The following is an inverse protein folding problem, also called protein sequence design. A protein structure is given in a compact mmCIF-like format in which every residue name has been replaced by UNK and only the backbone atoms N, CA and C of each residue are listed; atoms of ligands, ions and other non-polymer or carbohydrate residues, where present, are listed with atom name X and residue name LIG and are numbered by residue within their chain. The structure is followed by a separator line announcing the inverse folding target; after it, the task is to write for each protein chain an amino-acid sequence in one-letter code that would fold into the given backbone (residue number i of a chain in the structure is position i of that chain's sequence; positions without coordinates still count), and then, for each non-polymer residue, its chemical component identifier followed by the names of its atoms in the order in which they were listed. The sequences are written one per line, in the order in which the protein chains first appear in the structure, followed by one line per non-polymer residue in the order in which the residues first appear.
data_IF_259880151807
#
_entry.id   IF_259880151807
#
_cell.length_a   1.000
_cell.length_b   1.000
_cell.length_c   1.000
_cell.angle_alpha   90.00
_cell.angle_beta   90.00
_cell.angle_gamma   90.00
#
_symmetry.space_group_name_H-M   'P 1'
#
loop_
_entity.id
_entity.type
_entity.pdbx_description
1 polymer ?
#
# COMPACT_ATOMS: atom_id res chain seq x y z
N UNK A 1 26.84 -18.92 -6.39
CA UNK A 1 26.52 -17.99 -6.11
C UNK A 1 25.86 -17.58 -7.35
N UNK A 2 24.41 -17.90 -7.71
CA UNK A 2 23.44 -17.25 -8.53
C UNK A 2 23.67 -16.00 -8.38
N UNK A 3 24.27 -14.86 -9.14
CA UNK A 3 24.54 -13.76 -9.15
C UNK A 3 23.26 -13.13 -9.36
N UNK A 4 22.72 -12.31 -8.06
CA UNK A 4 21.74 -11.40 -8.56
C UNK A 4 21.33 -10.25 -9.66
N UNK A 5 20.27 -9.90 -10.51
CA UNK A 5 20.36 -8.97 -11.46
C UNK A 5 20.99 -7.46 -11.32
N UNK A 6 21.89 -7.54 -11.64
CA UNK A 6 22.54 -6.11 -11.20
C UNK A 6 21.15 -4.95 -11.12
N UNK A 7 20.26 -5.06 -11.70
CA UNK A 7 18.98 -4.08 -11.26
C UNK A 7 18.64 -4.66 -10.13
N UNK A 8 18.33 -5.58 -9.29
CA UNK A 8 17.86 -5.92 -8.64
C UNK A 8 18.80 -5.18 -7.30
N UNK A 9 20.08 -5.32 -7.36
CA UNK A 9 21.33 -5.09 -6.53
C UNK A 9 21.21 -3.55 -6.36
N UNK A 10 20.70 -3.09 -7.76
CA UNK A 10 20.33 -1.08 -8.01
C UNK A 10 19.29 -0.52 -7.00
N UNK A 11 18.24 -1.35 -7.34
CA UNK A 11 17.04 -1.31 -6.77
C UNK A 11 17.17 -1.51 -4.84
N UNK A 12 17.70 -2.48 -4.76
CA UNK A 12 18.08 -2.35 -2.88
C UNK A 12 18.51 -1.42 -2.77
N UNK A 13 19.83 -1.27 -3.37
CA UNK A 13 20.45 0.14 -2.76
C UNK A 13 19.78 1.25 -2.53
N UNK A 14 18.70 1.77 -3.51
CA UNK A 14 18.49 2.85 -3.49
C UNK A 14 17.09 2.89 -2.71
N UNK A 15 16.50 1.41 -2.50
CA UNK A 15 15.49 1.56 -0.99
C UNK A 15 16.15 1.56 -0.40
N UNK A 16 17.74 1.41 0.04
CA UNK A 16 18.32 1.34 1.38
C UNK A 16 18.17 2.51 1.69
N UNK A 17 19.16 3.59 0.50
CA UNK A 17 19.48 4.90 0.62
C UNK A 17 17.64 5.80 1.29
N UNK A 18 16.79 5.32 0.40
CA UNK A 18 15.43 5.83 1.34
C UNK A 18 15.04 5.22 2.36
N UNK A 19 15.06 4.20 2.86
CA UNK A 19 14.99 4.06 4.07
C UNK A 19 15.67 4.56 5.31
N UNK A 20 17.40 4.99 4.84
CA UNK A 20 18.38 5.98 5.81
C UNK A 20 17.37 7.26 5.97
N UNK A 21 17.01 7.86 4.60
CA UNK A 21 15.72 9.28 3.97
C UNK A 21 14.88 9.44 4.93
N UNK A 22 14.58 8.10 5.11
CA UNK A 22 13.01 7.87 5.98
C UNK A 22 13.02 8.39 7.68
N UNK A 23 14.06 7.88 8.48
CA UNK A 23 14.15 8.64 9.61
C UNK A 23 14.28 10.12 10.02
N UNK A 24 14.61 11.25 8.95
CA UNK A 24 14.17 12.31 8.84
C UNK A 24 12.96 12.72 8.75
N UNK A 25 12.15 11.61 7.80
CA UNK A 25 10.72 12.23 7.56
C UNK A 25 10.14 11.86 8.67
N UNK A 26 10.00 11.24 9.50
CA UNK A 26 9.95 10.59 11.18
C UNK A 26 9.70 11.46 12.13
N UNK A 27 10.79 12.30 12.00
CA UNK A 27 10.74 13.25 13.32
C UNK A 27 10.47 14.85 13.03
N UNK A 28 9.59 14.70 11.75
CA UNK A 28 9.39 16.50 11.40
C UNK A 28 7.80 16.40 11.42
N UNK A 29 7.20 17.12 11.68
CA UNK A 29 5.99 17.39 11.52
C UNK A 29 5.33 16.13 11.57
N UNK A 30 4.26 15.97 12.95
CA UNK A 30 3.52 14.73 13.62
C UNK A 30 2.28 15.21 12.59
N UNK A 31 1.26 16.19 12.90
CA UNK A 31 0.28 16.22 12.18
C UNK A 31 -0.15 16.02 10.67
N UNK A 32 1.28 16.37 9.78
CA UNK A 32 1.11 15.77 8.58
C UNK A 32 1.58 14.75 8.38
N UNK A 33 2.24 13.87 8.86
CA UNK A 33 2.40 12.87 9.15
C UNK A 33 1.55 11.46 9.44
N UNK A 34 0.51 12.23 10.31
CA UNK A 34 -0.74 11.42 10.90
C UNK A 34 -1.73 11.52 9.52
N UNK A 35 -1.71 12.90 8.60
CA UNK A 35 -2.68 12.36 7.32
C UNK A 35 -2.11 11.81 6.79
N UNK A 36 -0.66 11.49 6.32
CA UNK A 36 -0.26 11.11 5.38
C UNK A 36 -0.50 9.32 5.36
N UNK A 37 -0.22 8.81 6.91
CA UNK A 37 -0.72 7.78 7.41
C UNK A 37 -2.21 7.36 7.48
N UNK A 38 -3.19 8.16 7.79
CA UNK A 38 -4.83 7.93 7.39
C UNK A 38 -4.78 7.51 6.24
N UNK A 39 -4.11 8.80 4.97
CA UNK A 39 -4.26 8.34 3.51
C UNK A 39 -3.25 7.21 3.05
N UNK A 40 -2.64 6.98 3.49
CA UNK A 40 -1.99 5.30 3.54
C UNK A 40 -3.07 4.06 3.97
N UNK A 41 -3.24 4.37 5.20
CA UNK A 41 -4.51 3.12 5.20
C UNK A 41 -5.45 2.95 4.30
N UNK A 42 -6.25 4.49 4.19
CA UNK A 42 -7.38 4.58 3.36
C UNK A 42 -6.94 3.88 1.68
N UNK A 43 -5.53 4.52 1.02
CA UNK A 43 -5.61 3.84 -0.12
C UNK A 43 -5.43 2.27 0.02
N UNK A 44 -4.39 1.68 1.45
CA UNK A 44 -4.03 0.59 1.24
C UNK A 44 -5.57 -0.67 1.37
N UNK A 45 -6.31 -0.10 2.20
CA UNK A 45 -7.63 -1.09 2.58
C UNK A 45 -8.45 -0.89 0.57
N UNK A 46 -8.46 0.29 0.25
CA UNK A 46 -9.03 0.59 -1.06
C UNK A 46 -9.05 -0.21 -1.94
N UNK A 47 -7.40 -0.38 -2.01
CA UNK A 47 -6.61 -1.05 -4.04
C UNK A 47 -6.37 -2.55 -2.99
N UNK A 48 -5.92 -2.90 -1.98
CA UNK A 48 -5.47 -3.94 -1.65
C UNK A 48 -7.13 -5.04 -1.56
N UNK A 49 -7.86 -4.75 -1.24
CA UNK A 49 -9.42 -4.99 -1.23
C UNK A 49 -9.59 -5.20 -2.66
N UNK A 50 -9.56 -4.10 -3.83
CA UNK A 50 -10.42 -4.41 -4.98
C UNK A 50 -9.50 -5.31 -5.56
N UNK A 51 -8.12 -5.30 -5.74
CA UNK A 51 -7.34 -6.06 -6.51
C UNK A 51 -7.73 -7.57 -6.48
N UNK A 52 -8.23 -7.99 -5.33
CA UNK A 52 -9.04 -9.18 -4.75
C UNK A 52 -10.66 -9.09 -4.85
N UNK A 53 -11.11 -8.21 -5.91
CA UNK A 53 -12.87 -7.93 -5.88
C UNK A 53 -13.47 -7.52 -5.32
N UNK A 54 -12.96 -6.49 -4.00
CA UNK A 54 -13.76 -6.12 -3.29
C UNK A 54 -13.81 -4.82 -2.75
N UNK A 55 -14.95 -4.52 -3.40
CA UNK A 55 -14.99 -2.64 -3.12
C UNK A 55 -16.44 -2.14 -3.10
N UNK A 56 -16.14 -1.11 -2.78
CA UNK A 56 -17.33 -0.35 -2.21
C UNK A 56 -17.04 1.16 -2.44
N UNK A 57 -17.52 1.84 -2.11
CA UNK A 57 -17.95 3.31 -2.45
C UNK A 57 -17.32 4.18 -1.92
N UNK A 58 -16.22 5.48 -1.81
CA UNK A 58 -15.76 5.93 -1.30
C UNK A 58 -16.39 6.66 0.41
N UNK A 59 -17.38 6.84 0.20
CA UNK A 59 -18.24 7.11 1.77
C UNK A 59 -18.56 5.77 2.65
N UNK A 60 -18.51 4.82 2.03
CA UNK A 60 -19.18 3.60 2.61
C UNK A 60 -17.37 3.33 2.88
N UNK A 61 -16.35 3.30 2.28
CA UNK A 61 -14.59 2.85 2.97
C UNK A 61 -14.54 3.63 4.28
N UNK A 62 -15.18 5.40 3.93
CA UNK A 62 -14.68 6.31 5.19
C UNK A 62 -15.16 5.52 6.00
N UNK A 63 -16.82 5.07 6.13
CA UNK A 63 -17.20 4.88 7.42
C UNK A 63 -16.59 3.77 8.09
N UNK A 64 -16.07 2.67 7.18
CA UNK A 64 -15.43 1.56 7.77
C UNK A 64 -14.23 1.86 8.04
N UNK A 65 -13.20 2.54 8.03
CA UNK A 65 -12.26 2.99 8.56
C UNK A 65 -12.32 3.83 10.29
N UNK A 66 -13.68 4.73 10.01
CA UNK A 66 -14.27 5.10 11.01
C UNK A 66 -14.89 4.66 12.30
N UNK A 67 -15.97 3.62 11.92
CA UNK A 67 -16.98 2.76 13.06
C UNK A 67 -16.38 1.09 12.67
N UNK A 68 -15.66 0.47 13.89
CA UNK A 68 -15.78 -0.29 14.03
C UNK A 68 -17.36 -1.44 13.91
N UNK A 69 -16.89 -2.55 13.29
CA UNK A 69 -17.77 -3.79 13.54
C UNK A 69 -18.93 -3.42 13.05
N UNK A 70 -19.25 -2.18 11.70
CA UNK A 70 -20.69 -2.20 10.94
C UNK A 70 -20.52 -2.75 9.48
N UNK A 71 -21.01 -3.56 9.17
CA UNK A 71 -20.58 -4.28 7.73
C UNK A 71 -22.70 -5.05 7.29
N UNK A 72 -23.02 -4.76 6.57
CA UNK A 72 -24.48 -5.36 6.15
C UNK A 72 -24.14 -6.36 4.85
N UNK A 73 -23.09 -6.97 4.25
CA UNK A 73 -22.76 -8.09 3.67
C UNK A 73 -21.58 -8.67 3.49
N UNK A 74 -21.07 -9.39 2.92
CA UNK A 74 -19.79 -10.31 2.53
C UNK A 74 -19.06 -9.19 2.30
N UNK A 75 -19.01 -8.89 1.32
CA UNK A 75 -17.88 -7.55 0.94
C UNK A 75 -17.35 -6.34 1.81
N UNK A 76 -18.59 -5.81 2.77
CA UNK A 76 -18.25 -4.84 3.34
C UNK A 76 -17.41 -5.44 4.65
N UNK A 77 -17.67 -6.91 5.03
CA UNK A 77 -17.18 -7.77 5.82
C UNK A 77 -15.72 -7.91 5.18
N UNK A 78 -15.08 -8.84 4.17
CA UNK A 78 -13.80 -8.67 3.89
C UNK A 78 -13.55 -7.34 3.92
N UNK A 79 -13.90 -6.20 3.75
CA UNK A 79 -13.19 -4.97 3.90
C UNK A 79 -12.96 -4.78 5.10
N UNK A 80 -13.81 -5.05 5.98
CA UNK A 80 -13.54 -4.71 7.49
C UNK A 80 -12.85 -5.47 7.67
N UNK A 81 -12.30 -7.00 7.62
CA UNK A 81 -11.47 -8.02 8.33
C UNK A 81 -10.02 -7.43 7.69
N UNK A 82 -10.01 -6.94 7.04
CA UNK A 82 -8.50 -6.69 5.93
C UNK A 82 -8.08 -5.07 6.71
N UNK A 83 -9.13 -4.12 7.17
CA UNK A 83 -9.10 -3.13 7.75
C UNK A 83 -8.35 -3.55 9.24
N UNK A 84 -8.99 -4.69 9.56
CA UNK A 84 -8.47 -4.72 11.39
C UNK A 84 -7.61 -5.43 11.40
N UNK A 85 -7.15 -6.11 11.02
CA UNK A 85 -5.97 -6.95 10.34
C UNK A 85 -4.55 -6.22 10.04
N UNK A 86 -4.70 -5.23 8.87
CA UNK A 86 -4.08 -4.15 8.69
C UNK A 86 -3.46 -3.01 9.94
N UNK A 87 -4.61 -2.72 10.61
CA UNK A 87 -4.26 -1.85 11.96
C UNK A 87 -3.56 -2.46 12.84
N UNK A 88 -3.95 -3.82 13.15
CA UNK A 88 -3.53 -4.66 13.98
C UNK A 88 -1.65 -4.54 13.73
N UNK A 89 -1.17 -4.78 12.13
CA UNK A 89 -0.03 -4.83 11.80
C UNK A 89 0.60 -3.37 12.71
N UNK A 90 0.02 -2.17 11.84
CA UNK A 90 0.49 -0.99 11.84
C UNK A 90 0.53 -0.78 13.58
N UNK A 91 0.09 -0.80 14.17
CA UNK A 91 -0.53 -0.93 15.42
C UNK A 91 1.04 -1.44 16.32
N UNK A 92 1.11 -3.07 16.01
CA UNK A 92 1.50 -4.21 16.71
C UNK A 92 2.77 -4.93 16.18
N UNK A 93 3.54 -4.47 14.66
CA UNK A 93 4.08 -5.24 14.05
C UNK A 93 5.12 -5.51 15.16
N UNK A 94 6.12 -4.82 15.84
CA UNK A 94 7.10 -5.29 16.50
C UNK A 94 6.84 -6.40 17.35
N UNK A 95 5.80 -6.56 17.74
CA UNK A 95 5.10 -7.82 19.18
C UNK A 95 4.74 -8.88 18.24
N UNK A 96 4.60 -8.27 16.96
CA UNK A 96 4.33 -10.09 16.31
C UNK A 96 5.10 -10.88 15.73
N UNK A 97 5.50 -11.98 16.21
CA UNK A 97 6.50 -13.13 15.77
C UNK A 97 5.85 -13.77 14.44
N UNK A 98 6.75 -14.37 13.48
CA UNK A 98 7.34 -14.41 12.46
C UNK A 98 6.88 -16.40 12.70
N UNK A 99 6.16 -16.71 12.73
CA UNK A 99 5.58 -17.90 13.09
C UNK A 99 4.10 -18.63 12.60
N UNK A 100 3.96 -19.76 12.37
CA UNK A 100 2.82 -20.47 11.98
C UNK A 100 1.40 -20.03 12.59
N UNK A 101 1.71 -19.88 13.97
CA UNK A 101 0.45 -19.50 14.47
C UNK A 101 -0.10 -18.22 14.66
N UNK A 102 0.67 -17.05 14.61
CA UNK A 102 0.46 -15.55 14.34
C UNK A 102 0.50 -15.28 12.71
N UNK A 103 0.84 -15.90 12.07
CA UNK A 103 0.04 -16.13 10.09
C UNK A 103 -1.48 -16.86 10.67
N UNK A 104 -1.54 -17.71 11.30
CA UNK A 104 -3.34 -18.33 11.44
C UNK A 104 -4.02 -17.14 12.21
N UNK A 105 -3.54 -16.62 13.11
CA UNK A 105 -4.15 -15.24 14.07
C UNK A 105 -4.12 -14.49 12.98
N UNK A 106 -3.63 -13.72 12.57
CA UNK A 106 -3.77 -12.70 11.34
C UNK A 106 -4.75 -12.69 10.58
N UNK A 107 -4.62 -14.17 10.17
CA UNK A 107 -5.95 -14.77 8.97
C UNK A 107 -7.11 -14.50 9.68
N UNK A 108 -7.06 -15.08 10.76
CA UNK A 108 -8.68 -15.24 11.36
C UNK A 108 -9.18 -13.62 11.72
N UNK A 109 -8.04 -13.08 11.93
CA UNK A 109 -8.52 -11.26 12.27
C UNK A 109 -9.12 -10.94 10.46
N UNK A 110 -8.20 -10.93 9.87
CA UNK A 110 -8.87 -10.75 8.40
C UNK A 110 -9.84 -10.99 7.70
N UNK A 111 -10.47 -12.38 7.99
CA UNK A 111 -11.18 -13.38 7.21
C UNK A 111 -12.70 -13.28 8.38
N UNK A 112 -12.73 -12.79 9.41
CA UNK A 112 -13.70 -12.40 10.47
C UNK A 112 -13.88 -13.85 10.96
N UNK A 113 -12.77 -14.40 11.19
CA UNK A 113 -12.51 -15.89 12.06
C UNK A 113 -12.83 -17.31 10.97
N UNK A 114 -12.48 -16.73 10.02
CA UNK A 114 -12.71 -18.56 8.62
C UNK A 114 -11.84 -19.65 9.23
N UNK A 115 -11.88 -20.11 10.45
CA UNK A 115 -11.46 -21.36 10.01
C UNK A 115 -11.24 -22.46 9.17
N UNK A 116 -12.24 -22.21 8.50
CA UNK A 116 -12.74 -23.72 7.93
C UNK A 116 -11.54 -23.43 6.40
N UNK A 117 -10.97 -22.37 5.94
CA UNK A 117 -9.69 -22.40 5.15
C UNK A 117 -8.56 -23.02 5.71
N UNK A 118 -8.19 -22.76 7.20
CA UNK A 118 -7.33 -23.85 7.59
C UNK A 118 -7.67 -24.81 7.94
N UNK A 119 -8.25 -25.33 8.23
CA UNK A 119 -8.48 -26.52 8.26
C UNK A 119 -8.53 -27.49 7.17
N UNK A 120 -8.94 -26.82 6.05
CA UNK A 120 -8.77 -27.47 4.34
C UNK A 120 -7.64 -27.80 4.20
N UNK A 121 -6.73 -27.12 4.30
CA UNK A 121 -5.06 -27.06 4.08
C UNK A 121 -4.94 -28.53 4.51
N UNK A 122 -3.51 -28.67 3.42
CA UNK A 122 -3.26 -30.12 3.73
C UNK A 122 -2.08 -29.86 4.12
N UNK A 123 -1.53 -31.19 5.08
CA UNK A 123 -0.02 -30.96 6.20
C UNK A 123 0.99 -30.61 5.46
N UNK A 124 1.31 -30.70 3.96
CA UNK A 124 2.09 -30.11 3.09
C UNK A 124 2.20 -28.94 3.06
N UNK A 125 1.30 -27.87 2.92
CA UNK A 125 1.30 -26.77 3.18
C UNK A 125 1.27 -25.81 4.13
N UNK A 126 0.25 -26.59 5.24
CA UNK A 126 1.11 -26.17 6.67
C UNK A 126 2.35 -26.24 6.92
N UNK A 127 3.49 -27.66 6.78
CA UNK A 127 4.81 -27.92 7.06
C UNK A 127 5.85 -26.58 5.94
N UNK A 128 4.93 -26.17 4.92
CA UNK A 128 5.85 -25.24 4.02
C UNK A 128 6.01 -24.22 4.62
N UNK A 129 4.51 -23.46 5.14
CA UNK A 129 4.64 -22.49 5.76
C UNK A 129 5.50 -22.50 7.07
N UNK A 130 5.06 -23.81 8.19
CA UNK A 130 6.04 -23.41 8.83
C UNK A 130 7.67 -23.49 8.90
N UNK A 131 8.06 -24.29 7.65
CA UNK A 131 9.81 -24.52 7.05
C UNK A 131 9.95 -22.68 6.71
N UNK A 132 8.51 -21.85 6.27
CA UNK A 132 8.89 -20.72 5.95
C UNK A 132 9.55 -19.49 6.82
N UNK A 133 8.79 -19.95 8.14
CA UNK A 133 8.83 -18.90 9.30
C UNK A 133 10.18 -19.16 10.15
N UNK A 134 10.67 -21.02 9.72
CA UNK A 134 11.78 -21.11 10.83
C UNK A 134 13.10 -20.81 9.90
N UNK A 135 13.12 -20.64 8.45
CA UNK A 135 14.07 -20.59 7.51
C UNK A 135 14.14 -18.43 8.47
N UNK A 136 13.60 -17.75 7.88
CA UNK A 136 13.14 -16.48 7.48
C UNK A 136 13.80 -16.66 9.36
N UNK A 137 13.52 -16.93 10.14
CA UNK A 137 13.93 -16.43 11.49
C UNK A 137 15.54 -16.47 11.80
N UNK A 138 15.65 -17.98 11.04
CA UNK A 138 16.93 -18.37 11.20
C UNK A 138 18.20 -17.18 10.39
N UNK A 139 17.87 -16.59 9.30
CA UNK A 139 18.55 -15.65 8.59
C UNK A 139 18.51 -14.72 8.84
N UNK A 140 17.85 -13.52 9.21
CA UNK A 140 17.00 -12.26 9.58
C UNK A 140 18.36 -11.53 9.85
N UNK A 141 18.80 -12.07 11.67
CA UNK A 141 19.72 -11.37 12.29
C UNK A 141 21.44 -11.93 11.60
N UNK A 142 21.71 -12.71 10.61
CA UNK A 142 23.00 -13.73 9.89
C UNK A 142 23.54 -12.13 9.61
N UNK A 143 25.30 -11.60 9.45
CA UNK A 143 25.49 -10.56 8.62
C UNK A 143 25.72 -11.20 7.95
N UNK A 144 25.55 -9.96 6.99
CA UNK A 144 25.23 -9.81 5.51
C UNK A 144 24.21 -10.58 4.44
N UNK A 145 23.26 -10.88 5.57
CA UNK A 145 21.65 -11.31 5.16
C UNK A 145 20.94 -10.23 4.04
N UNK A 146 20.61 -10.06 3.04
CA UNK A 146 19.41 -9.10 2.45
C UNK A 146 18.39 -9.31 2.98
N UNK A 147 17.74 -8.10 3.80
CA UNK A 147 16.26 -8.75 4.18
C UNK A 147 15.36 -8.38 3.42
N UNK A 148 15.94 -7.21 2.22
CA UNK A 148 14.68 -7.35 1.09
C UNK A 148 14.40 -8.72 0.64
N UNK A 149 15.74 -9.14 0.37
CA UNK A 149 15.97 -10.49 -0.61
C UNK A 149 14.88 -11.51 -0.03
N UNK A 150 15.48 -11.32 1.78
CA UNK A 150 13.85 -12.81 2.32
C UNK A 150 12.63 -12.65 2.72
N UNK A 151 12.54 -10.92 2.71
CA UNK A 151 10.74 -10.84 2.79
C UNK A 151 10.28 -10.85 1.45
N UNK A 152 10.96 -11.24 0.52
CA UNK A 152 10.09 -11.13 -1.00
C UNK A 152 10.21 -12.71 -1.13
N UNK A 153 11.26 -13.53 -1.02
CA UNK A 153 11.27 -15.26 -0.84
C UNK A 153 10.23 -15.05 -0.17
N UNK A 154 10.06 -14.80 1.46
CA UNK A 154 9.04 -15.56 2.08
C UNK A 154 7.62 -15.54 1.49
N UNK A 155 7.15 -13.98 0.87
CA UNK A 155 5.71 -13.71 0.38
C UNK A 155 6.08 -14.83 -0.81
N UNK A 156 6.63 -14.89 -1.50
CA UNK A 156 6.57 -15.73 -2.93
C UNK A 156 6.21 -16.78 -2.74
N UNK A 157 7.21 -17.54 -1.46
CA UNK A 157 6.66 -18.99 -1.12
C UNK A 157 5.65 -19.30 -0.57
N UNK A 158 4.86 -18.35 0.11
CA UNK A 158 4.16 -18.18 0.83
C UNK A 158 2.85 -18.42 -0.04
N UNK A 159 2.50 -17.11 -1.11
CA UNK A 159 1.64 -17.16 -2.21
C UNK A 159 1.83 -18.62 -3.05
N UNK A 160 3.10 -19.29 -3.12
CA UNK A 160 2.96 -20.53 -3.51
C UNK A 160 2.12 -21.80 -3.05
N UNK A 161 2.49 -21.81 -1.44
CA UNK A 161 2.35 -22.94 -0.38
C UNK A 161 0.53 -22.70 -0.72
N UNK A 162 -0.44 -21.43 -1.22
CA UNK A 162 -1.65 -21.67 -1.21
C UNK A 162 -2.16 -22.13 -0.10
N UNK A 163 -1.66 -21.99 0.90
CA UNK A 163 -2.53 -22.34 2.75
C UNK A 163 -3.83 -22.07 2.85
N UNK A 164 -3.99 -20.75 2.26
CA UNK A 164 -5.58 -19.98 2.12
C UNK A 164 -6.43 -20.17 1.08
N UNK A 165 -6.08 -20.86 0.38
CA UNK A 165 -7.27 -21.14 -1.35
C UNK A 165 -6.95 -19.46 -1.49
N UNK A 166 -8.05 -19.39 -2.04
CA UNK A 166 -8.97 -18.15 -2.85
C UNK A 166 -8.38 -16.79 -1.98
N UNK A 167 -8.15 -16.78 -0.58
CA UNK A 167 -7.59 -15.44 0.17
C UNK A 167 -6.03 -15.26 0.07
N UNK A 168 -5.18 -16.62 -0.25
CA UNK A 168 -4.07 -16.57 0.14
C UNK A 168 -3.00 -15.28 -0.67
N UNK A 169 -3.70 -14.36 -1.94
CA UNK A 169 -2.76 -13.12 -2.43
C UNK A 169 -3.48 -11.64 -1.63
N UNK A 170 -5.07 -11.77 -0.83
CA UNK A 170 -5.44 -10.48 -0.26
C UNK A 170 -4.33 -11.05 1.52
N UNK A 171 -4.42 -12.01 1.65
CA UNK A 171 -3.85 -11.88 2.96
C UNK A 171 -1.90 -11.84 2.60
N UNK A 172 -1.35 -12.44 1.76
CA UNK A 172 -0.13 -12.16 1.56
C UNK A 172 0.48 -10.79 1.16
N UNK A 173 -0.63 -10.03 0.49
CA UNK A 173 -0.04 -8.26 1.12
C UNK A 173 -0.12 -7.46 2.51
N UNK A 174 -1.14 -7.83 3.21
CA UNK A 174 -0.99 -8.14 4.89
C UNK A 174 0.15 -8.28 5.08
N UNK A 175 0.75 -9.33 5.05
CA UNK A 175 2.03 -10.46 4.97
C UNK A 175 3.46 -9.78 4.55
N UNK A 176 3.34 -8.93 3.20
CA UNK A 176 3.99 -8.15 3.14
C UNK A 176 4.50 -6.93 3.78
N UNK A 177 3.43 -6.14 4.37
CA UNK A 177 3.75 -4.93 4.85
C UNK A 177 4.19 -5.30 6.57
N UNK A 178 3.48 -6.45 7.17
CA UNK A 178 4.05 -6.64 8.16
C UNK A 178 5.47 -7.35 8.24
N UNK A 179 6.34 -8.04 7.39
CA UNK A 179 7.62 -8.35 6.68
C UNK A 179 8.40 -7.19 6.91
N UNK A 180 7.65 -5.74 5.98
CA UNK A 180 8.34 -4.46 5.57
C UNK A 180 8.95 -3.84 6.98
N UNK A 181 7.81 -3.80 7.94
CA UNK A 181 7.57 -3.15 9.29
C UNK A 181 8.58 -3.65 10.22
N UNK A 182 8.43 -4.69 10.08
CA UNK A 182 9.61 -5.48 10.86
C UNK A 182 10.76 -5.49 10.47
N UNK A 183 11.07 -4.72 9.66
CA UNK A 183 12.25 -4.18 8.65
C UNK A 183 12.80 -3.20 9.32
N UNK A 184 11.84 -1.40 9.50
CA UNK A 184 11.96 -0.83 9.27
C UNK A 184 11.86 -0.23 7.95
N UNK A 185 10.98 -0.82 7.30
CA UNK A 185 10.83 -0.05 5.83
C UNK A 185 9.13 0.25 5.82
N UNK A 186 9.16 1.67 5.99
CA UNK A 186 7.69 2.22 6.88
C UNK A 186 6.90 2.75 5.53
N UNK A 187 7.31 2.87 4.54
CA UNK A 187 7.17 3.79 3.44
C UNK A 187 5.62 3.24 3.06
N UNK A 188 5.06 1.99 3.36
CA UNK A 188 3.63 1.67 3.00
C UNK A 188 2.93 2.12 3.94
N UNK A 189 2.70 2.40 5.24
CA UNK A 189 2.39 3.10 6.16
C UNK A 189 1.74 4.30 4.94
N UNK A 190 2.84 5.05 4.93
CA UNK A 190 2.38 6.49 3.80
C UNK A 190 1.73 6.74 2.29
N UNK A 191 2.42 5.79 1.85
CA UNK A 191 2.03 5.49 0.29
C UNK A 191 1.88 3.86 -0.01
N UNK A 192 0.79 3.84 -0.55
CA UNK A 192 0.02 2.02 -0.67
C UNK A 192 0.19 1.77 -1.72
N UNK A 193 0.97 0.58 -1.85
CA UNK A 193 2.06 -0.13 -2.77
C UNK A 193 0.67 -0.98 -3.91
N UNK A 194 -0.21 -0.89 -3.13
CA UNK A 194 -1.27 -1.44 -3.95
C UNK A 194 -2.09 -0.84 -4.81
N UNK A 195 -2.38 0.71 -4.16
CA UNK A 195 -3.00 1.50 -5.55
C UNK A 195 -1.67 1.51 -6.72
N UNK A 196 -0.61 1.05 -6.72
CA UNK A 196 0.14 1.70 -7.69
C UNK A 196 0.06 0.31 -8.49
N UNK A 197 -0.07 -0.99 -8.19
CA UNK A 197 -0.49 -2.37 -8.44
C UNK A 197 -1.63 -2.05 -9.47
N UNK A 198 -2.65 -1.42 -8.58
CA UNK A 198 -3.78 -1.47 -9.01
C UNK A 198 -3.88 0.03 -10.28
N UNK A 199 -3.15 0.70 -10.24
CA UNK A 199 -3.19 1.53 -11.34
C UNK A 199 -2.35 0.85 -12.56
N UNK A 200 -1.51 0.25 -12.45
CA UNK A 200 -0.90 -0.62 -13.53
C UNK A 200 -1.90 -1.38 -13.96
N UNK A 201 -2.44 -2.14 -13.52
CA UNK A 201 -3.70 -2.96 -13.78
C UNK A 201 -4.55 -2.71 -14.47
N UNK A 202 -5.15 -1.41 -13.61
CA UNK A 202 -6.62 -0.34 -14.57
C UNK A 202 -6.06 0.67 -15.47
N UNK A 203 -4.96 0.72 -14.91
CA UNK A 203 -4.53 2.29 -15.68
C UNK A 203 -4.08 1.82 -17.51
N UNK A 204 -3.48 0.53 -17.67
CA UNK A 204 -3.67 -0.53 -18.93
C UNK A 204 -4.63 -0.90 -19.58
N UNK A 205 -5.55 -1.26 -18.93
CA UNK A 205 -7.06 -2.04 -19.77
C UNK A 205 -8.22 -1.29 -18.88
N UNK A 206 -9.04 -0.89 -19.93
CA UNK A 206 -10.46 -0.65 -19.80
C UNK A 206 -11.35 -1.64 -19.57
N UNK A 207 -10.95 -3.04 -19.93
CA UNK A 207 -11.86 -4.27 -19.73
C UNK A 207 -11.15 -5.13 -18.48
N UNK A 208 -10.38 -4.55 -17.99
CA UNK A 208 -9.63 -5.60 -16.74
C UNK A 208 -10.62 -4.54 -15.65
N UNK A 209 -11.40 -3.79 -15.66
CA UNK A 209 -11.98 -3.37 -14.43
C UNK A 209 -13.15 -3.72 -14.69
N UNK A 210 -13.54 -4.81 -15.37
CA UNK A 210 -14.65 -5.89 -15.30
C UNK A 210 -14.70 -7.01 -14.56
N UNK A 211 -13.35 -7.58 -14.85
CA UNK A 211 -12.80 -8.69 -13.98
C UNK A 211 -11.89 -8.28 -12.47
N UNK A 212 -12.70 -9.23 -11.66
CA UNK A 212 -11.76 -9.40 -10.44
C UNK A 212 -10.76 -10.12 -10.96
N UNK A 213 -10.02 -9.74 -10.95
CA UNK A 213 -8.70 -10.93 -10.71
C UNK A 213 -7.54 -10.72 -9.89
N UNK A 214 -7.50 -11.05 -9.09
CA UNK A 214 -6.19 -11.75 -7.50
C UNK A 214 -5.69 -11.94 -8.76
N UNK A 215 -4.49 -10.94 -8.86
CA UNK A 215 -3.56 -11.17 -10.06
C UNK A 215 -2.15 -11.50 -9.80
N UNK A 216 -1.19 -12.48 -9.74
CA UNK A 216 -0.28 -12.99 -9.65
C UNK A 216 0.36 -12.80 -10.88
N UNK A 217 0.83 -12.24 -11.46
CA UNK A 217 1.76 -12.73 -13.01
C UNK A 217 3.02 -13.33 -12.74
N UNK A 218 3.68 -13.69 -11.83
CA UNK A 218 5.20 -13.58 -11.47
C UNK A 218 5.70 -15.47 -11.86
N UNK A 219 6.07 -15.77 -13.01
CA UNK A 219 6.66 -17.20 -13.21
C UNK A 219 7.86 -17.53 -12.07
N UNK A 220 8.63 -16.15 -11.69
CA UNK A 220 9.27 -16.36 -10.87
C UNK A 220 10.09 -15.61 -9.80
N UNK A 221 11.04 -15.85 -9.29
CA UNK A 221 10.77 -14.57 -7.37
C UNK A 221 11.99 -13.69 -8.40
N UNK A 222 12.45 -13.39 -9.21
CA UNK A 222 13.11 -12.42 -9.57
C UNK A 222 12.30 -11.44 -10.71
N UNK A 223 11.19 -11.70 -11.52
CA UNK A 223 10.27 -10.85 -11.52
C UNK A 223 9.38 -10.08 -10.53
N UNK A 224 9.09 -11.24 -9.58
CA UNK A 224 8.37 -10.98 -8.50
C UNK A 224 9.32 -9.46 -7.45
N UNK A 225 10.15 -9.65 -7.04
CA UNK A 225 11.27 -8.93 -6.62
C UNK A 225 11.58 -7.40 -7.38
N UNK A 226 11.96 -7.85 -8.97
CA UNK A 226 12.20 -6.45 -9.85
C UNK A 226 10.59 -5.53 -9.16
N UNK A 227 9.59 -6.10 -9.56
CA UNK A 227 8.38 -5.74 -9.71
C UNK A 227 8.31 -4.17 -8.30
N UNK A 228 8.11 -5.83 -7.24
CA UNK A 228 7.81 -4.91 -6.00
C UNK A 228 8.91 -4.17 -5.57
N UNK A 229 10.04 -3.89 -6.18
CA UNK A 229 11.14 -3.03 -5.95
C UNK A 229 10.90 -2.10 -6.68
N UNK A 230 10.54 -1.67 -7.26
CA UNK A 230 10.22 -0.84 -8.30
C UNK A 230 8.96 0.02 -7.41
N UNK A 231 8.03 -0.54 -7.10
CA UNK A 231 6.72 -0.13 -6.58
C UNK A 231 7.20 0.69 -5.15
N UNK A 232 8.52 -0.16 -4.40
CA UNK A 232 8.67 0.45 -3.11
C UNK A 232 9.86 1.35 -3.50
N UNK A 233 10.20 1.42 -4.27
CA UNK A 233 10.56 2.77 -4.74
C UNK A 233 10.06 3.72 -5.07
N UNK A 234 9.15 3.96 -6.13
CA UNK A 234 8.58 4.25 -6.39
C UNK A 234 7.50 5.09 -5.12
N UNK A 235 7.48 4.74 -4.28
CA UNK A 235 6.63 4.67 -3.11
C UNK A 235 7.68 5.74 -1.99
N UNK A 236 8.43 5.65 -2.74
CA UNK A 236 9.96 6.34 -1.25
C UNK A 236 9.74 7.69 -2.32
N UNK A 237 10.03 7.70 -3.46
CA UNK A 237 10.33 8.73 -4.49
C UNK A 237 9.13 9.91 -4.33
N UNK A 238 7.75 9.31 -4.15
CA UNK A 238 6.46 9.40 -4.14
C UNK A 238 6.26 10.64 -2.21
N UNK A 239 6.88 9.88 -1.30
CA UNK A 239 6.99 10.20 -0.14
C UNK A 239 7.46 11.40 0.27
N UNK A 240 9.24 11.11 -0.28
CA UNK A 240 10.73 12.42 -0.68
C UNK A 240 9.69 13.70 -1.01
N UNK A 241 8.96 13.28 -2.11
CA UNK A 241 8.15 14.61 -2.73
C UNK A 241 7.58 15.18 -2.44
N UNK A 242 6.47 14.73 -1.67
CA UNK A 242 5.42 15.38 -0.27
C UNK A 242 6.56 15.74 0.44
N UNK A 243 7.03 15.16 1.27
CA UNK A 243 8.08 15.72 2.08
C UNK A 243 8.81 17.13 1.76
N UNK A 244 9.18 17.16 0.64
CA UNK A 244 10.11 18.23 0.52
C UNK A 244 9.00 19.79 -0.25
N UNK A 245 8.11 19.00 -0.21
CA UNK A 245 6.80 19.76 -0.73
C UNK A 245 6.97 21.03 0.44
N UNK A 246 6.44 19.93 2.09
CA UNK A 246 6.25 20.51 3.27
C UNK A 246 7.50 21.57 3.93
N UNK A 247 8.59 20.79 3.41
CA UNK A 247 9.55 21.52 4.24
C UNK A 247 10.10 22.85 2.90
N UNK A 248 9.41 22.72 2.12
CA UNK A 248 10.10 24.01 0.97
C UNK A 248 8.86 25.09 1.34
N UNK A 249 8.72 26.41 2.16
CA UNK A 249 7.85 27.00 2.39
C UNK A 249 8.16 27.96 0.85
N UNK A 250 8.91 27.84 0.30
CA UNK A 250 9.66 28.62 -0.52
C UNK A 250 8.62 28.40 -2.35
N UNK A 251 7.51 27.25 -1.68
CA UNK A 251 6.88 26.31 -2.93
C UNK A 251 5.20 27.07 -2.95
N UNK A 252 5.10 27.91 -3.51
CA UNK A 252 3.46 28.49 -3.62
C UNK A 252 2.89 27.51 -3.54
N UNK A 253 0.98 27.95 -2.32
CA UNK A 253 0.09 26.51 -2.83
C UNK A 253 0.16 26.49 -4.40
N UNK A 254 0.04 26.96 -4.97
CA UNK A 254 -1.10 26.96 -6.22
C UNK A 254 -0.13 26.03 -7.47
N UNK A 255 1.80 26.23 -6.87
CA UNK A 255 2.30 25.53 -7.85
C UNK A 255 2.29 24.12 -7.01
N UNK A 256 2.31 24.10 -6.10
CA UNK A 256 1.83 22.51 -5.18
C UNK A 256 0.32 21.54 -5.88
N UNK A 257 -0.81 22.55 -6.14
CA UNK A 257 -1.64 22.29 -6.58
C UNK A 257 -1.69 21.34 -8.13
N UNK A 258 -1.04 22.38 -8.88
CA UNK A 258 -0.54 22.33 -10.13
C UNK A 258 0.75 20.90 -10.20
N UNK A 259 1.47 20.55 -9.17
CA UNK A 259 2.28 19.46 -9.58
C UNK A 259 1.27 18.19 -9.22
N UNK A 260 0.45 18.52 -8.37
CA UNK A 260 -0.30 17.20 -7.56
C UNK A 260 -1.23 16.82 -8.90
N UNK A 261 -2.07 17.81 -9.61
CA UNK A 261 -2.64 17.78 -10.46
C UNK A 261 -2.43 17.16 -11.78
N UNK A 262 -0.61 17.38 -12.11
CA UNK A 262 -0.12 16.58 -13.21
C UNK A 262 0.73 15.54 -13.17
N UNK A 263 0.74 14.68 -11.77
CA UNK A 263 1.10 13.47 -11.39
C UNK A 263 0.01 12.65 -11.98
N UNK A 264 -1.50 12.88 -11.80
CA UNK A 264 -2.45 12.17 -11.76
C UNK A 264 -2.59 12.08 -13.33
N UNK A 265 -3.00 11.02 -13.33
CA UNK A 265 -3.60 10.14 -14.78
C UNK A 265 -4.89 10.29 -14.75
N UNK A 266 -5.91 10.56 -13.79
CA UNK A 266 -7.15 10.84 -13.73
C UNK A 266 -7.33 12.33 -12.72
N UNK A 267 -8.70 13.11 -13.30
CA UNK A 267 -9.01 14.01 -12.46
C UNK A 267 -9.34 13.68 -11.29
N UNK A 268 -8.53 14.68 -10.18
CA UNK A 268 -8.78 14.52 -9.04
C UNK A 268 -9.64 15.82 -8.10
N UNK A 269 -10.05 15.39 -7.52
CA UNK A 269 -11.20 16.50 -6.86
C UNK A 269 -10.70 17.15 -5.72
N UNK A 270 -11.14 18.24 -5.09
CA UNK A 270 -11.14 19.51 -4.57
C UNK A 270 -10.88 18.49 -2.76
N UNK A 271 -11.43 17.45 -2.46
CA UNK A 271 -11.26 16.88 -1.30
C UNK A 271 -9.81 16.23 -1.42
N UNK A 272 -9.59 15.42 -2.98
CA UNK A 272 -8.71 14.83 -2.56
C UNK A 272 -7.56 15.38 -2.47
N UNK A 273 -7.84 16.61 -3.18
CA UNK A 273 -6.37 17.69 -3.03
C UNK A 273 -6.41 18.36 -1.55
N UNK A 274 -7.19 18.07 -0.72
CA UNK A 274 -6.96 18.66 0.40
C UNK A 274 -6.63 17.92 1.59
N UNK A 275 -6.45 15.84 1.06
CA UNK A 275 -5.91 15.04 1.59
C UNK A 275 -4.21 15.17 1.13
N UNK A 276 -4.31 15.17 0.11
CA UNK A 276 -2.84 15.17 -0.73
C UNK A 276 -2.23 16.24 -0.26
N UNK A 277 -2.82 17.53 0.05
CA UNK A 277 -1.94 19.03 0.64
C UNK A 277 -2.36 19.11 1.88
N UNK A 278 -2.34 18.14 2.80
CA UNK A 278 -3.08 18.57 3.78
C UNK A 278 -2.56 19.57 4.73
N UNK A 279 -1.20 20.12 4.64
CA UNK A 279 -0.66 21.45 5.55
C UNK A 279 -0.78 22.80 4.97
N UNK A 280 -2.03 22.46 3.55
CA UNK A 280 -2.50 24.16 3.05
C UNK A 280 -4.07 24.39 3.28
N UNK A 281 -4.54 25.16 3.85
CA UNK A 281 -6.05 24.90 4.07
C UNK A 281 -6.87 24.91 3.26
N UNK A 282 -8.01 24.35 3.41
CA UNK A 282 -9.31 24.61 1.55
C UNK A 282 -9.06 25.63 1.12
N UNK A 283 -9.50 26.61 1.83
CA UNK A 283 -9.12 28.05 0.90
C UNK A 283 -8.51 28.59 -0.18
N UNK A 284 -7.00 27.64 0.88
CA UNK A 284 -6.12 27.99 -0.04
C UNK A 284 -5.38 27.07 -1.31
N UNK A 285 -6.26 25.94 -1.13
CA UNK A 285 -6.45 24.89 -2.36
C UNK A 285 -7.60 25.50 -3.67
N UNK A 286 -8.44 26.18 -2.90
CA UNK A 286 -9.14 26.79 -3.52
C UNK A 286 -9.30 28.07 -4.19
N UNK A 287 -8.48 28.92 -3.84
CA UNK A 287 -7.39 29.91 -4.53
C UNK A 287 -6.28 29.59 -5.56
N UNK A 288 -5.81 29.03 -5.07
CA UNK A 288 -4.98 28.10 -6.23
C UNK A 288 -5.57 27.33 -7.49
N UNK A 289 -6.54 26.44 -7.43
CA UNK A 289 -7.67 25.75 -8.05
C UNK A 289 -8.07 26.93 -9.30
N UNK A 290 -8.16 28.19 -8.57
CA UNK A 290 -9.08 29.47 -9.53
C UNK A 290 -8.07 30.29 -10.41
N UNK A 291 -6.95 30.05 -9.42
CA UNK A 291 -5.86 30.88 -10.27
C UNK A 291 -5.32 29.89 -11.74
N UNK A 292 -4.66 28.88 -11.36
CA UNK A 292 -4.37 28.11 -12.08
C UNK A 292 -5.40 27.50 -13.73
N UNK A 293 -7.27 27.33 -13.42
CA UNK A 293 -7.70 28.05 -14.13
C UNK A 293 -7.88 28.48 -15.29
N UNK A 294 -7.73 30.37 -14.53
CA UNK A 294 -7.34 31.37 -15.01
C UNK A 294 -6.40 31.43 -16.05
N UNK A 295 -5.05 31.02 -15.40
CA UNK A 295 -3.94 30.80 -16.13
C UNK A 295 -3.86 29.47 -16.81
N UNK A 296 -5.11 29.26 -17.33
CA UNK A 296 -5.53 28.31 -18.73
C UNK A 296 -4.55 27.08 -18.30
N UNK A 297 -3.40 26.11 -16.97
CA UNK A 297 -2.85 25.33 -16.95
C UNK A 297 -3.86 24.03 -16.62
N UNK A 298 -5.23 24.29 -16.31
CA UNK A 298 -5.58 23.06 -15.51
C UNK A 298 -7.04 23.41 -16.35
N UNK A 299 -8.10 22.52 -16.33
CA UNK A 299 -9.96 21.63 -16.85
C UNK A 299 -10.12 21.82 -15.49
N UNK A 300 -11.65 22.05 -15.16
CA UNK A 300 -12.53 21.53 -14.65
C UNK A 300 -13.42 20.59 -15.20
N UNK A 301 -13.34 19.23 -14.59
CA UNK A 301 -14.21 17.92 -15.29
C UNK A 301 -15.54 17.86 -14.43
N UNK A 302 -16.81 17.62 -14.95
CA UNK A 302 -17.58 17.35 -13.88
C UNK A 302 -18.66 18.66 -13.32
N UNK A 303 -19.56 18.75 -12.39
CA UNK A 303 -20.25 19.30 -12.42
C UNK A 303 -20.77 19.50 -10.85
N UNK A 304 -21.02 20.82 -10.16
CA UNK A 304 -21.69 20.86 -8.55
C UNK A 304 -20.66 19.77 -7.97
N UNK A 305 -20.81 18.51 -6.75
CA UNK A 305 -20.61 17.55 -5.81
C UNK A 305 -19.63 17.00 -7.11
N UNK A 306 -19.46 16.61 -7.93
CA UNK A 306 -18.56 15.84 -8.85
C UNK A 306 -17.78 16.44 -9.41
N UNK A 307 -17.12 17.76 -9.05
CA UNK A 307 -16.11 18.76 -9.58
C UNK A 307 -15.00 17.85 -9.24
N UNK A 308 -13.96 18.08 -10.42
CA UNK A 308 -12.78 17.34 -9.91
C UNK A 308 -11.58 18.40 -11.80
N UNK A 309 -10.81 18.14 -10.93
CA UNK A 309 -9.13 19.20 -11.57
C UNK A 309 -8.29 18.14 -12.50
N UNK A 310 -8.06 18.45 -13.84
CA UNK A 310 -7.07 18.08 -14.17
C UNK A 310 -5.94 18.70 -15.21
N UNK A 311 -5.11 18.22 -15.18
CA UNK A 311 -3.83 19.30 -16.12
C UNK A 311 -4.51 19.47 -17.53
N UNK A 312 -4.54 20.30 -18.48
CA UNK A 312 -5.06 20.70 -19.29
C UNK A 312 -3.95 19.65 -20.81
#
# INVERSE_FOLDING_TARGET
MVGYNSNIVNLMTKIHEYKGKQIIYLQYNTATLEKLKFSGLYHNVKYGCALSGYSVSDTKLLQILQFKKSFNNEIEAQICGFRDALLYIVEDYEFIDINYESICAMYLEMSMGDEESISKSSEVQRDAVKQLCLHYNNVIDLPHTNILIEIFQFVFEFIQSNLLANKTLLFSRLLLNLLLYKSNILVTQYQSIEKLIYEDIAGNNKRLKKKNVDYFPFEDIQGFMNYYFYKILESYESLDYNFQLILNEKITPQYRVLNVLNRSFEPIARKDLEIMLADISRKTIERALVQLQKEDFIVKVGQGKSTQYKVK
#
